data_IF_939864016563
#
_entry.id   IF_939864016563
#
_cell.length_a   1.000
_cell.length_b   1.000
_cell.length_c   1.000
_cell.angle_alpha   90.00
_cell.angle_beta   90.00
_cell.angle_gamma   90.00
#
_symmetry.space_group_name_H-M   'P 1'
#
loop_
_entity.id
_entity.type
_entity.pdbx_description
1 polymer ?
#
# COMPACT_ATOMS: atom_id res chain seq x y z
N UNK A 1 -11.03 1.07 3.99
CA UNK A 1 -9.99 1.73 4.57
C UNK A 1 -10.33 3.09 5.27
N UNK A 2 -9.95 3.52 6.17
CA UNK A 2 -10.56 4.98 6.88
C UNK A 2 -8.89 5.84 6.71
N UNK A 3 -8.75 7.15 6.81
CA UNK A 3 -7.75 7.64 7.14
C UNK A 3 -6.95 7.08 7.75
N UNK A 4 -7.54 7.59 9.26
CA UNK A 4 -7.04 6.83 10.54
C UNK A 4 -6.18 5.40 10.63
N UNK A 5 -6.92 4.57 9.89
CA UNK A 5 -6.34 3.47 10.08
C UNK A 5 -4.84 3.53 8.63
N UNK A 6 -4.99 4.19 7.68
CA UNK A 6 -4.27 4.28 6.73
C UNK A 6 -2.59 5.48 7.27
N UNK A 7 -3.44 5.72 8.23
CA UNK A 7 -2.08 6.69 8.86
C UNK A 7 -1.10 5.73 10.29
N UNK A 8 -2.24 5.25 10.76
CA UNK A 8 -2.00 3.87 11.59
C UNK A 8 -1.06 2.96 11.11
N UNK A 9 -1.00 2.25 9.67
CA UNK A 9 -0.37 1.20 9.04
C UNK A 9 0.80 1.85 8.83
N UNK A 10 0.89 3.25 8.12
CA UNK A 10 2.36 3.49 7.83
C UNK A 10 3.27 4.15 8.71
N UNK A 11 2.57 4.40 9.79
CA UNK A 11 3.37 5.14 11.02
C UNK A 11 4.93 4.83 11.08
N UNK A 12 5.31 3.41 11.02
CA UNK A 12 6.46 3.12 11.30
C UNK A 12 7.38 2.48 9.58
N UNK A 13 6.68 3.01 8.67
CA UNK A 13 7.14 2.75 7.34
C UNK A 13 8.15 4.32 7.13
N UNK A 14 9.21 4.46 6.66
CA UNK A 14 10.41 4.97 6.57
C UNK A 14 9.59 6.48 5.04
N UNK A 15 9.52 7.94 5.50
CA UNK A 15 9.24 8.88 4.56
C UNK A 15 9.38 8.53 3.21
N UNK A 16 10.81 7.91 3.15
CA UNK A 16 11.14 7.75 1.71
C UNK A 16 10.80 6.23 0.93
N UNK A 17 9.80 5.88 1.07
CA UNK A 17 9.16 4.48 0.80
C UNK A 17 8.53 4.58 -0.20
N UNK A 18 8.55 4.04 -1.25
CA UNK A 18 7.72 3.50 -2.04
C UNK A 18 6.43 3.63 -2.13
N UNK A 19 5.30 4.28 -2.63
CA UNK A 19 3.69 3.83 -2.73
C UNK A 19 3.31 3.51 -4.17
N UNK A 20 3.03 2.04 -3.88
CA UNK A 20 2.37 1.69 -4.97
C UNK A 20 1.39 1.55 -5.26
N UNK A 21 0.50 0.97 -5.91
CA UNK A 21 -1.30 0.84 -6.28
C UNK A 21 -1.47 -0.44 -7.16
N UNK A 22 -1.89 -1.42 -6.42
CA UNK A 22 -2.20 -2.61 -7.07
C UNK A 22 -3.70 -2.69 -7.86
N UNK A 23 -4.43 -2.63 -8.64
CA UNK A 23 -5.50 -2.46 -9.24
C UNK A 23 -5.97 -3.39 -10.39
N UNK A 24 -6.25 -4.68 -10.50
CA UNK A 24 -6.65 -4.95 -11.94
C UNK A 24 -7.48 -4.19 -12.66
N UNK A 25 -8.27 -3.41 -11.87
CA UNK A 25 -9.73 -3.34 -12.91
C UNK A 25 -9.33 -1.38 -12.96
N UNK A 26 -9.13 -0.89 -13.45
CA UNK A 26 -9.49 0.65 -13.64
C UNK A 26 -9.96 1.70 -13.28
N UNK A 27 -10.93 0.86 -12.26
CA UNK A 27 -12.18 1.85 -11.42
C UNK A 27 -11.71 1.82 -10.15
N UNK A 28 -12.63 3.04 -9.38
CA UNK A 28 -12.61 2.99 -7.95
C UNK A 28 -13.11 2.01 -6.85
N UNK A 29 -12.19 1.62 -6.49
CA UNK A 29 -12.52 0.52 -5.18
C UNK A 29 -12.29 0.67 -4.35
N UNK A 30 -12.79 0.17 -3.05
CA UNK A 30 -12.36 0.59 -2.06
C UNK A 30 -10.61 0.02 -1.52
N UNK A 31 -9.79 0.66 -0.75
CA UNK A 31 -8.68 -0.03 -0.25
C UNK A 31 -9.06 -1.15 0.65
N UNK A 32 -8.51 -2.21 -0.02
CA UNK A 32 -8.77 -3.74 0.51
C UNK A 32 -7.89 -3.68 2.30
N UNK A 33 -6.24 -3.52 1.48
CA UNK A 33 -5.46 -3.66 2.58
C UNK A 33 -3.96 -2.67 1.95
N UNK A 34 -3.15 -2.65 2.83
CA UNK A 34 -1.82 -1.95 2.71
C UNK A 34 -1.06 -2.94 3.27
N UNK A 35 -0.26 -3.53 1.92
CA UNK A 35 0.96 -4.42 2.46
C UNK A 35 2.22 -3.69 2.79
N UNK A 36 2.55 -3.90 3.69
CA UNK A 36 4.15 -3.28 3.62
C UNK A 36 5.31 -4.14 4.09
N UNK A 37 4.89 -5.65 3.60
CA UNK A 37 5.84 -6.42 3.79
C UNK A 37 6.58 -7.39 2.64
N UNK A 38 5.54 -7.54 1.58
CA UNK A 38 5.75 -7.98 0.49
C UNK A 38 6.60 -7.88 -0.89
N UNK A 39 7.14 -6.60 -0.65
CA UNK A 39 7.81 -6.06 -1.56
C UNK A 39 8.68 -5.27 -0.81
N UNK A 40 10.48 -5.29 -1.73
CA UNK A 40 11.47 -4.21 -1.20
C UNK A 40 11.98 -3.96 -2.28
N UNK A 41 12.43 -3.06 -2.41
CA UNK A 41 13.00 -2.03 -3.20
C UNK A 41 14.71 -2.15 -2.78
N UNK A 42 15.34 -3.15 -3.56
CA UNK A 42 16.59 -3.85 -3.38
C UNK A 42 17.74 -2.72 -3.33
N UNK A 43 17.60 -1.63 -4.55
CA UNK A 43 18.83 -0.58 -4.83
C UNK A 43 18.34 0.39 -3.92
N UNK A 44 17.12 0.38 -3.73
CA UNK A 44 17.42 1.91 -2.11
C UNK A 44 17.39 1.33 -0.80
N UNK A 45 17.23 0.01 -0.49
CA UNK A 45 17.16 -0.72 0.43
C UNK A 45 15.89 -0.36 1.44
N UNK A 46 14.60 0.13 0.82
CA UNK A 46 13.66 0.29 1.51
C UNK A 46 12.48 -0.47 1.26
N UNK A 47 11.85 -0.49 2.08
CA UNK A 47 10.11 -1.49 1.58
C UNK A 47 9.30 -0.57 0.76
N UNK A 48 8.62 -1.10 0.04
CA UNK A 48 7.74 -0.53 -1.01
C UNK A 48 5.99 -1.31 -0.85
N UNK A 49 5.31 0.06 -0.03
CA UNK A 49 4.07 0.23 0.35
C UNK A 49 3.03 -0.22 -0.91
N UNK A 50 2.20 -1.26 -1.30
CA UNK A 50 1.71 -1.34 -2.40
C UNK A 50 0.01 -1.49 -1.20
N UNK A 51 -0.63 -0.28 -2.14
CA UNK A 51 -2.44 -0.55 -1.92
C UNK A 51 -2.75 -1.55 -1.96
N UNK A 52 -3.51 -2.08 -2.02
CA UNK A 52 -4.38 -3.77 -2.47
C UNK A 52 -5.86 -2.89 -2.39
N UNK A 53 -6.62 -3.35 -3.36
CA UNK A 53 -8.20 -2.66 -3.70
C UNK A 53 -8.74 -3.82 -3.76
N UNK A 54 -10.28 -3.53 -2.93
CA UNK A 54 -11.29 -5.24 -3.18
C UNK A 54 -12.37 -5.07 -4.50
N UNK A 55 -12.18 -5.52 -5.35
CA UNK A 55 -12.86 -5.15 -6.31
C UNK A 55 -13.40 -6.97 -6.45
N UNK A 56 -13.77 -7.91 -5.84
CA UNK A 56 -14.11 -9.11 -5.45
C UNK A 56 -15.93 -8.79 -5.02
N UNK A 57 -16.59 -7.80 -4.56
CA UNK A 57 -18.06 -8.19 -4.58
C UNK A 57 -18.30 -7.38 -5.94
#
# INVERSE_FOLDING_TARGET
>A
MTKAELIETLKDIPDDAVIDIYDLERFNHPVWRVNTESYFDYDRGIPIVTIETNYED
#
